data_IF_314257118157
#
_entry.id   IF_314257118157
#
_cell.length_a   1.000
_cell.length_b   1.000
_cell.length_c   1.000
_cell.angle_alpha   90.00
_cell.angle_beta   90.00
_cell.angle_gamma   90.00
#
_symmetry.space_group_name_H-M   'P 1'
#
loop_
_entity.id
_entity.type
_entity.pdbx_description
1 polymer ?
#
# COMPACT_ATOMS: atom_id res chain seq x y z
N UNK A 1 71.24 19.21 31.94
CA UNK A 1 70.17 20.35 30.82
C UNK A 1 70.40 19.75 29.67
N UNK A 2 69.49 19.51 29.12
CA UNK A 2 68.23 19.57 29.24
C UNK A 2 67.44 20.20 27.62
N UNK A 3 66.73 19.51 27.27
CA UNK A 3 66.13 19.39 25.84
C UNK A 3 65.73 18.74 24.78
N UNK A 4 64.75 17.93 24.99
CA UNK A 4 64.16 17.15 23.91
C UNK A 4 63.01 18.23 23.17
N UNK A 5 62.28 17.34 22.16
CA UNK A 5 61.39 18.24 21.02
C UNK A 5 61.51 17.75 20.29
N UNK A 6 60.09 16.40 20.48
CA UNK A 6 59.55 15.59 18.66
C UNK A 6 58.36 17.00 18.31
N UNK A 7 58.02 17.14 17.06
CA UNK A 7 57.26 17.78 16.60
C UNK A 7 55.92 16.54 16.66
N UNK A 8 54.99 16.84 16.60
CA UNK A 8 54.12 16.00 16.44
C UNK A 8 52.93 16.02 15.31
N UNK A 9 52.42 15.42 14.88
CA UNK A 9 51.67 15.21 13.10
C UNK A 9 50.61 16.09 13.99
N UNK A 10 49.99 16.55 13.04
CA UNK A 10 48.53 17.13 12.65
C UNK A 10 47.25 15.63 12.86
N UNK A 11 46.59 14.94 13.93
CA UNK A 11 45.33 14.24 13.47
C UNK A 11 44.82 15.16 13.07
N UNK A 12 43.73 14.56 11.83
CA UNK A 12 42.73 15.02 11.25
C UNK A 12 41.42 15.14 12.25
N UNK A 13 40.96 16.19 12.49
CA UNK A 13 39.24 16.02 13.03
C UNK A 13 38.18 15.58 12.39
N UNK A 14 38.19 14.58 13.21
CA UNK A 14 36.79 14.07 12.35
C UNK A 14 35.74 14.80 12.16
N UNK A 15 34.69 15.09 10.89
CA UNK A 15 33.80 15.78 10.92
C UNK A 15 32.41 15.12 12.29
N UNK A 16 31.60 16.12 12.64
CA UNK A 16 30.65 15.76 13.27
C UNK A 16 29.35 15.11 13.00
N UNK A 17 29.14 13.55 13.54
CA UNK A 17 28.05 13.14 13.17
C UNK A 17 26.64 13.66 13.06
N UNK A 18 25.63 13.87 12.10
CA UNK A 18 24.72 14.34 12.59
C UNK A 18 23.87 13.84 13.58
N UNK A 19 23.19 14.13 14.17
CA UNK A 19 22.22 14.11 15.38
C UNK A 19 21.18 13.09 15.06
N UNK A 20 20.31 11.93 15.71
CA UNK A 20 19.84 11.60 15.46
C UNK A 20 18.12 12.16 15.15
N UNK A 21 17.33 11.69 14.02
CA UNK A 21 15.97 12.10 13.86
C UNK A 21 14.92 12.29 14.94
N UNK A 22 14.27 13.31 15.59
CA UNK A 22 13.36 12.60 16.45
C UNK A 22 12.23 11.19 15.91
N UNK A 23 12.37 10.86 16.74
CA UNK A 23 10.85 9.44 16.48
C UNK A 23 9.71 10.54 16.27
N UNK A 24 8.72 9.74 15.16
CA UNK A 24 7.55 10.18 14.59
C UNK A 24 6.73 10.49 16.26
N UNK A 25 6.03 11.55 16.18
CA UNK A 25 5.17 12.04 17.03
C UNK A 25 3.99 11.26 16.69
N UNK A 26 3.11 10.65 17.75
CA UNK A 26 1.71 9.75 17.57
C UNK A 26 1.15 11.23 17.66
N UNK A 27 0.18 10.65 16.24
CA UNK A 27 -1.29 11.83 15.97
C UNK A 27 -1.93 11.29 16.88
N UNK A 28 -2.99 12.49 17.95
CA UNK A 28 -4.18 11.51 18.46
C UNK A 28 -4.73 10.75 17.99
N UNK A 29 -5.27 9.59 18.42
CA UNK A 29 -6.07 8.59 18.63
C UNK A 29 -7.33 9.08 19.19
N UNK A 30 -8.48 9.21 18.03
CA UNK A 30 -9.85 9.89 18.55
C UNK A 30 -10.10 8.43 19.37
N UNK A 31 -11.42 8.32 20.20
CA UNK A 31 -11.82 7.62 20.47
C UNK A 31 -12.63 6.36 19.55
N UNK A 32 -12.24 5.18 19.74
CA UNK A 32 -12.54 4.11 18.59
C UNK A 32 -14.07 3.71 19.17
N UNK A 33 -14.76 4.36 18.35
CA UNK A 33 -16.42 4.32 18.05
C UNK A 33 -16.44 3.25 17.51
N UNK A 34 -16.67 2.05 18.33
CA UNK A 34 -16.88 0.95 17.69
C UNK A 34 -18.45 1.00 17.65
N UNK A 35 -17.90 0.23 15.55
CA UNK A 35 -19.04 -0.02 14.82
C UNK A 35 -20.64 -0.38 15.69
N UNK A 36 -21.50 -0.30 14.76
CA UNK A 36 -23.04 -1.00 14.89
C UNK A 36 -22.78 -2.08 14.96
N UNK A 37 -23.63 -3.13 15.62
CA UNK A 37 -23.56 -4.59 15.51
C UNK A 37 -23.66 -5.04 13.95
N UNK A 38 -24.35 -4.25 12.66
CA UNK A 38 -24.38 -4.57 12.04
C UNK A 38 -23.67 -3.96 10.90
N UNK A 39 -22.67 -3.08 11.31
CA UNK A 39 -21.42 -2.76 10.70
C UNK A 39 -19.81 -3.69 10.88
N UNK A 40 -19.59 -3.45 9.70
CA UNK A 40 -18.04 -4.40 9.97
C UNK A 40 -16.86 -2.96 9.96
N UNK A 41 -16.25 -2.97 11.22
CA UNK A 41 -14.70 -2.06 11.03
C UNK A 41 -14.15 -2.01 9.95
N UNK A 42 -13.52 -1.38 9.62
CA UNK A 42 -12.61 -0.74 8.34
C UNK A 42 -11.69 -0.18 9.25
N UNK A 43 -10.09 -1.20 8.93
CA UNK A 43 -9.19 -0.29 9.48
C UNK A 43 -8.10 0.23 8.44
N UNK A 44 -8.08 1.75 8.20
CA UNK A 44 -6.89 2.10 7.12
C UNK A 44 -5.42 2.76 7.85
N UNK A 45 -4.82 2.15 7.61
CA UNK A 45 -3.20 2.27 8.36
C UNK A 45 -2.32 2.71 6.96
N UNK A 46 -1.70 4.28 7.26
CA UNK A 46 -1.08 4.80 6.02
C UNK A 46 -0.08 5.31 6.91
N UNK A 47 1.27 4.27 6.98
CA UNK A 47 2.51 4.91 7.01
C UNK A 47 3.30 5.36 5.63
N UNK A 48 3.76 6.82 6.11
CA UNK A 48 4.20 7.58 4.88
C UNK A 48 5.67 7.48 4.80
N UNK A 49 6.16 7.80 3.44
CA UNK A 49 7.95 8.13 3.70
C UNK A 49 7.98 9.99 3.61
N UNK A 50 9.23 9.98 2.91
CA UNK A 50 9.32 11.69 3.40
C UNK A 50 8.44 12.47 2.42
N UNK A 51 7.61 12.01 1.79
CA UNK A 51 6.77 12.50 0.91
C UNK A 51 5.28 12.40 1.07
N UNK A 52 4.82 12.29 2.33
CA UNK A 52 3.33 11.84 2.69
C UNK A 52 2.50 12.79 1.81
N UNK A 53 2.97 14.45 1.52
CA UNK A 53 1.96 14.98 0.96
C UNK A 53 1.46 14.95 -0.51
N UNK A 54 1.92 13.58 -1.38
CA UNK A 54 1.69 12.81 -2.57
C UNK A 54 0.97 11.88 -2.63
N UNK A 55 0.53 11.50 -1.05
CA UNK A 55 -0.58 9.94 -0.87
C UNK A 55 -1.90 10.95 -0.87
N UNK A 56 -2.77 9.97 -1.03
CA UNK A 56 -4.41 10.36 -0.72
C UNK A 56 -4.95 8.79 -0.72
N UNK A 57 -6.22 8.93 0.09
CA UNK A 57 -7.04 7.87 0.11
C UNK A 57 -8.30 8.44 0.05
N UNK A 58 -9.29 7.39 -0.17
CA UNK A 58 -10.70 7.86 -0.45
C UNK A 58 -11.68 6.60 -0.33
N UNK A 59 -12.57 6.19 0.13
CA UNK A 59 -13.64 5.33 0.47
C UNK A 59 -14.48 5.38 0.12
N UNK A 60 -15.23 5.22 -1.10
CA UNK A 60 -16.84 5.35 -1.44
C UNK A 60 -17.26 4.35 -1.75
N UNK A 61 -18.76 4.41 -1.55
CA UNK A 61 -19.99 3.43 -2.19
C UNK A 61 -20.76 4.24 -2.86
N UNK A 62 -20.29 3.67 -4.87
CA UNK A 62 -20.64 4.19 -5.81
C UNK A 62 -20.33 5.37 -5.46
N UNK A 63 -21.32 6.36 -5.76
CA UNK A 63 -21.07 8.06 -6.22
C UNK A 63 -20.88 8.74 -4.55
N UNK A 64 -21.14 8.17 -3.45
CA UNK A 64 -21.25 8.33 -1.69
C UNK A 64 -19.63 8.33 -1.63
N UNK A 65 -19.15 9.64 -1.17
CA UNK A 65 -17.50 9.72 -0.32
C UNK A 65 -17.92 9.13 1.03
N UNK A 66 -17.45 8.10 1.14
CA UNK A 66 -17.65 7.61 2.94
C UNK A 66 -16.69 7.97 3.86
N UNK A 67 -14.66 7.91 3.00
CA UNK A 67 -13.92 8.65 3.24
C UNK A 67 -13.02 9.41 2.54
N UNK A 68 -12.40 10.53 2.80
CA UNK A 68 -11.41 10.80 2.00
C UNK A 68 -10.40 11.62 2.44
N UNK A 69 -9.06 11.42 2.46
CA UNK A 69 -8.01 12.14 2.52
C UNK A 69 -6.86 12.64 2.03
N UNK A 70 -6.40 13.33 1.77
CA UNK A 70 -5.30 13.95 0.77
C UNK A 70 -3.82 14.94 1.73
N UNK A 71 -2.78 14.50 1.08
CA UNK A 71 -1.92 15.22 1.96
C UNK A 71 -1.70 14.71 3.20
N UNK A 72 -1.30 13.72 3.03
CA UNK A 72 -0.34 12.94 4.26
C UNK A 72 0.64 13.78 5.05
N UNK A 73 0.68 13.86 6.54
CA UNK A 73 2.24 13.90 7.00
C UNK A 73 3.00 13.29 6.40
N UNK A 74 4.68 13.61 6.33
CA UNK A 74 5.67 13.15 5.90
C UNK A 74 5.93 12.22 7.34
N UNK A 75 6.82 10.94 6.91
CA UNK A 75 7.30 10.13 7.67
C UNK A 75 6.77 9.91 9.07
N UNK A 76 5.17 9.66 8.33
CA UNK A 76 4.63 9.53 10.04
C UNK A 76 3.26 8.44 9.71
N UNK A 77 3.10 7.93 10.73
CA UNK A 77 1.87 6.53 10.68
C UNK A 77 0.92 7.31 10.89
N UNK A 78 -0.44 7.19 10.09
CA UNK A 78 -1.63 7.44 10.07
C UNK A 78 -3.03 6.50 9.92
N UNK A 79 -3.59 6.51 10.76
CA UNK A 79 -5.09 5.71 11.15
C UNK A 79 -6.18 6.23 11.14
N UNK A 80 -6.79 5.29 10.31
CA UNK A 80 -8.29 5.70 10.04
C UNK A 80 -9.35 4.77 10.41
N UNK A 81 -10.19 4.96 11.35
CA UNK A 81 -11.53 3.59 11.34
C UNK A 81 -12.67 4.13 11.09
N UNK A 82 -13.10 3.28 10.01
CA UNK A 82 -14.38 3.31 9.38
C UNK A 82 -15.35 2.61 9.76
N UNK A 83 -16.40 2.57 9.39
CA UNK A 83 -17.83 1.51 10.16
C UNK A 83 -18.87 1.07 8.28
N UNK A 84 -18.18 -0.06 8.06
CA UNK A 84 -19.39 -0.31 6.49
C UNK A 84 -20.53 -1.10 6.79
N UNK A 85 -21.38 -1.27 6.18
CA UNK A 85 -22.45 -2.70 5.65
C UNK A 85 -21.46 -3.26 4.96
N UNK A 86 -21.27 -4.44 5.92
CA UNK A 86 -20.51 -5.50 4.72
C UNK A 86 -21.64 -5.97 3.89
N UNK A 87 -22.75 -6.11 3.39
CA UNK A 87 -23.41 -6.12 2.15
C UNK A 87 -23.47 -5.03 1.20
N UNK A 88 -22.79 -3.98 0.98
CA UNK A 88 -22.82 -3.26 0.26
C UNK A 88 -21.50 -3.28 -0.17
N UNK A 89 -21.26 -2.94 -1.75
CA UNK A 89 -20.03 -2.51 -1.99
C UNK A 89 -19.44 -1.62 -2.04
N UNK A 90 -17.66 -1.32 -1.40
CA UNK A 90 -17.15 -0.18 -1.40
C UNK A 90 -15.71 -0.16 -2.48
N UNK A 91 -15.46 0.77 -3.03
CA UNK A 91 -14.04 0.87 -3.51
C UNK A 91 -13.14 2.16 -2.65
N UNK A 92 -12.01 1.05 -1.84
CA UNK A 92 -10.86 2.09 -0.90
C UNK A 92 -9.73 2.72 -2.33
N UNK A 93 -9.91 3.68 -2.81
CA UNK A 93 -8.77 4.01 -3.66
C UNK A 93 -8.17 4.76 -2.78
N UNK A 94 -6.52 4.76 -3.33
CA UNK A 94 -5.27 5.31 -2.99
C UNK A 94 -4.16 5.67 -4.16
N UNK A 95 -3.58 6.55 -4.22
CA UNK A 95 -3.02 7.55 -5.02
C UNK A 95 -1.99 8.16 -4.04
N UNK A 96 -0.76 7.93 -5.10
CA UNK A 96 0.31 8.84 -5.41
C UNK A 96 1.13 9.43 -6.03
N UNK A 97 1.26 11.20 -6.28
CA UNK A 97 0.99 11.29 -7.04
C UNK A 97 2.39 11.88 -8.26
N UNK A 98 3.52 11.14 -7.55
CA UNK A 98 4.55 10.69 -8.07
C UNK A 98 4.69 9.63 -8.97
N UNK A 99 4.09 8.70 -8.50
CA UNK A 99 4.31 7.33 -9.23
C UNK A 99 4.98 6.28 -8.77
N UNK A 100 5.68 6.59 -8.02
CA UNK A 100 6.93 5.92 -6.77
C UNK A 100 6.20 4.82 -5.87
N UNK A 101 4.73 5.63 -5.27
CA UNK A 101 4.72 4.77 -4.22
C UNK A 101 5.12 5.27 -2.14
N UNK A 102 4.82 4.04 -1.86
CA UNK A 102 5.63 4.43 -0.89
C UNK A 102 6.70 3.58 -0.46
N UNK A 103 7.85 4.67 -1.09
CA UNK A 103 9.43 3.82 -0.69
C UNK A 103 9.95 4.13 0.74
N UNK A 104 11.14 3.41 1.02
CA UNK A 104 11.50 3.38 2.14
C UNK A 104 11.08 2.61 3.86
N UNK A 105 10.42 1.95 3.45
CA UNK A 105 9.12 0.97 4.62
C UNK A 105 7.97 1.57 4.70
N UNK A 106 7.74 2.85 3.94
CA UNK A 106 6.20 3.12 4.05
C UNK A 106 5.05 2.15 3.41
N UNK A 107 3.93 2.20 3.68
CA UNK A 107 3.05 1.50 3.23
C UNK A 107 1.49 1.89 3.68
N UNK A 108 0.75 1.64 2.46
CA UNK A 108 -0.99 1.26 3.15
C UNK A 108 -1.13 -0.29 3.35
N UNK A 109 -2.13 -0.11 4.65
CA UNK A 109 -2.81 -1.32 4.63
C UNK A 109 -4.03 -1.27 5.26
N UNK A 110 -4.93 -1.81 4.69
CA UNK A 110 -6.41 -1.86 4.70
C UNK A 110 -6.79 -3.49 5.63
N UNK A 111 -7.12 -3.29 6.49
CA UNK A 111 -8.35 -4.61 7.52
C UNK A 111 -9.66 -4.26 7.23
N UNK A 112 -10.70 -5.29 7.26
CA UNK A 112 -11.99 -5.41 7.37
C UNK A 112 -12.32 -6.52 8.41
N UNK A 113 -12.81 -6.49 9.50
CA UNK A 113 -13.13 -7.05 10.02
C UNK A 113 -11.90 -7.78 11.19
N UNK A 114 -10.81 -6.97 10.96
CA UNK A 114 -9.81 -7.44 11.61
C UNK A 114 -8.96 -8.39 10.43
N UNK A 115 -9.30 -8.75 9.21
CA UNK A 115 -8.77 -9.30 7.92
C UNK A 115 -7.72 -8.25 7.17
N UNK A 116 -6.64 -8.52 7.07
CA UNK A 116 -6.29 -7.57 6.21
C UNK A 116 -6.56 -8.38 4.88
N UNK A 117 -6.88 -6.97 3.85
CA UNK A 117 -7.39 -7.25 2.13
C UNK A 117 -6.60 -6.41 1.40
N UNK A 118 -5.03 -5.68 1.81
CA UNK A 118 -4.41 -4.93 1.50
C UNK A 118 -2.93 -5.05 2.28
N UNK A 119 -2.37 -5.28 1.97
CA UNK A 119 -1.14 -4.70 2.56
C UNK A 119 0.48 -4.23 1.54
N UNK A 120 0.83 -3.21 1.43
CA UNK A 120 1.69 -2.91 0.63
C UNK A 120 2.22 -1.38 -0.33
N UNK A 121 3.11 -1.23 0.26
CA UNK A 121 3.97 0.33 -0.28
C UNK A 121 4.18 0.76 -1.67
N UNK A 122 4.68 -0.68 -2.54
CA UNK A 122 5.49 -0.79 -4.08
C UNK A 122 4.11 -0.60 -4.89
N UNK A 123 3.14 0.52 -4.60
CA UNK A 123 2.02 0.43 -5.40
C UNK A 123 1.91 1.38 -6.71
N UNK A 124 2.93 1.99 -6.81
CA UNK A 124 3.28 3.30 -8.16
C UNK A 124 2.37 4.27 -8.14
N UNK A 125 1.64 4.53 -9.07
CA UNK A 125 0.88 5.73 -9.05
C UNK A 125 -0.75 5.31 -8.24
N UNK A 126 -1.02 4.16 -7.76
CA UNK A 126 -2.02 4.10 -7.02
C UNK A 126 -2.37 2.79 -7.25
N UNK A 127 -3.81 2.71 -6.41
CA UNK A 127 -5.01 1.43 -6.77
C UNK A 127 -5.92 1.11 -5.93
N UNK A 128 -6.78 0.43 -6.32
CA UNK A 128 -8.22 0.22 -5.81
C UNK A 128 -8.56 -1.12 -4.91
N UNK A 129 -8.68 -1.45 -3.73
CA UNK A 129 -9.29 -2.27 -2.74
C UNK A 129 -10.40 -2.20 -2.82
N UNK A 130 -11.14 -3.57 -2.71
CA UNK A 130 -13.07 -3.88 -2.72
C UNK A 130 -12.73 -4.12 -1.24
N UNK A 131 -14.33 -3.55 -0.58
CA UNK A 131 -14.75 -3.55 0.86
C UNK A 131 -15.85 -4.61 0.75
N UNK A 132 -16.52 -5.29 1.71
CA UNK A 132 -17.89 -5.42 1.87
C UNK A 132 -18.07 -6.81 0.41
N UNK A 133 -19.58 -6.69 0.56
CA UNK A 133 -20.22 -7.48 -0.81
C UNK A 133 -20.25 -7.17 -1.78
N UNK A 134 -19.23 -7.24 -2.64
CA UNK A 134 -19.29 -6.39 -4.09
C UNK A 134 -19.62 -7.84 -5.17
N UNK A 135 -20.95 -7.77 -5.41
CA UNK A 135 -21.32 -8.75 -6.07
C UNK A 135 -21.16 -8.07 -7.92
N UNK A 136 -20.10 -8.58 -8.66
CA UNK A 136 -19.73 -8.60 -9.57
C UNK A 136 -20.40 -8.33 -10.70
N UNK A 137 -20.53 -6.87 -11.18
CA UNK A 137 -21.32 -6.05 -12.36
C UNK A 137 -21.42 -4.81 -12.06
N UNK A 138 -20.77 -3.92 -13.29
CA UNK A 138 -20.05 -4.49 -14.62
C UNK A 138 -19.37 -3.77 -15.12
N UNK A 139 -18.42 -4.34 -16.33
CA UNK A 139 -18.13 -3.22 -16.76
C UNK A 139 -16.85 -3.68 -18.14
N UNK A 140 -17.59 -4.38 -18.97
CA UNK A 140 -17.21 -4.98 -20.24
C UNK A 140 -16.02 -6.05 -20.45
N UNK A 141 -16.72 -6.93 -21.25
CA UNK A 141 -15.84 -8.45 -21.79
C UNK A 141 -15.28 -9.23 -20.75
N UNK A 142 -15.61 -10.69 -20.56
CA UNK A 142 -15.76 -11.27 -21.73
C UNK A 142 -16.59 -12.47 -21.12
N UNK A 143 -16.93 -13.42 -22.05
CA UNK A 143 -17.75 -14.80 -21.52
C UNK A 143 -17.48 -15.89 -20.70
N UNK A 144 -17.90 -16.36 -19.45
CA UNK A 144 -18.06 -17.59 -18.54
C UNK A 144 -18.75 -17.21 -17.39
N UNK A 145 -19.59 -17.46 -17.39
CA UNK A 145 -20.31 -18.23 -15.98
C UNK A 145 -19.37 -18.90 -15.07
N UNK A 146 -19.20 -18.01 -13.68
CA UNK A 146 -18.59 -18.60 -12.44
C UNK A 146 -19.36 -19.09 -11.14
N UNK A 147 -20.19 -20.40 -12.19
CA UNK A 147 -20.61 -21.34 -10.79
C UNK A 147 -19.57 -21.66 -9.70
N UNK A 148 -19.91 -21.48 -8.39
CA UNK A 148 -19.70 -22.10 -7.11
C UNK A 148 -18.10 -22.45 -6.95
N UNK A 149 -17.47 -22.77 -7.65
CA UNK A 149 -15.80 -23.22 -7.11
C UNK A 149 -14.76 -21.88 -7.53
N UNK A 150 -14.67 -20.97 -6.75
CA UNK A 150 -13.25 -20.03 -6.12
C UNK A 150 -12.08 -20.79 -6.06
N UNK A 151 -11.38 -21.22 -6.45
CA UNK A 151 -9.95 -20.72 -6.31
C UNK A 151 -9.33 -19.84 -6.38
N UNK A 152 -8.17 -20.05 -5.23
CA UNK A 152 -7.33 -18.92 -5.20
C UNK A 152 -6.38 -19.25 -5.88
N UNK A 153 -5.73 -18.10 -7.11
CA UNK A 153 -4.57 -18.37 -7.64
C UNK A 153 -3.66 -17.42 -6.89
N UNK A 154 -3.03 -17.71 -6.14
CA UNK A 154 -1.45 -17.34 -5.99
C UNK A 154 -0.55 -17.16 -6.86
N UNK A 155 -0.08 -15.69 -7.65
CA UNK A 155 1.00 -16.02 -8.37
C UNK A 155 2.14 -15.36 -7.44
N UNK A 156 3.45 -15.69 -7.13
CA UNK A 156 4.49 -15.03 -6.60
C UNK A 156 5.21 -14.87 -8.22
N UNK A 157 5.23 -13.52 -8.82
CA UNK A 157 6.16 -13.80 -9.75
C UNK A 157 7.75 -12.67 -8.70
N UNK A 158 8.91 -13.19 -9.08
CA UNK A 158 10.07 -12.51 -8.50
C UNK A 158 10.72 -12.19 -10.04
N UNK A 159 11.11 -11.00 -9.86
CA UNK A 159 11.85 -9.92 -10.87
C UNK A 159 13.35 -9.95 -10.94
N UNK A 160 14.25 -9.93 -11.61
CA UNK A 160 15.34 -9.82 -11.59
C UNK A 160 15.67 -8.09 -11.35
N UNK A 161 16.76 -7.47 -11.51
CA UNK A 161 16.91 -5.74 -11.69
C UNK A 161 16.44 -5.01 -12.43
N UNK A 162 15.52 -5.73 -13.76
CA UNK A 162 15.12 -5.04 -14.21
C UNK A 162 13.28 -5.25 -14.79
N UNK A 163 12.36 -5.34 -13.61
CA UNK A 163 11.20 -5.67 -13.63
C UNK A 163 10.33 -5.05 -14.62
N UNK A 164 10.92 -3.62 -14.62
CA UNK A 164 9.92 -2.92 -15.95
C UNK A 164 9.77 -3.49 -17.31
N UNK A 165 10.95 -4.65 -17.77
CA UNK A 165 10.74 -5.21 -18.52
C UNK A 165 9.92 -6.35 -18.50
N UNK A 166 9.35 -7.01 -17.94
CA UNK A 166 8.64 -7.89 -17.28
C UNK A 166 6.99 -7.73 -17.04
N UNK A 167 5.90 -8.86 -17.63
CA UNK A 167 4.99 -8.66 -18.12
C UNK A 167 4.54 -10.02 -18.03
N UNK A 168 3.06 -10.42 -16.68
CA UNK A 168 3.30 -11.49 -16.89
C UNK A 168 1.41 -11.51 -17.11
N UNK A 169 0.60 -12.64 -18.09
CA UNK A 169 -0.30 -12.16 -18.83
C UNK A 169 -0.66 -13.84 -18.12
N UNK A 170 -2.36 -13.68 -17.53
CA UNK A 170 -3.12 -15.07 -16.88
C UNK A 170 -3.85 -14.75 -18.22
N UNK A 171 -3.97 -16.12 -18.73
CA UNK A 171 -4.84 -16.68 -20.46
C UNK A 171 -5.96 -17.73 -19.85
N UNK A 172 -6.84 -17.62 -20.58
CA UNK A 172 -8.03 -18.81 -20.25
C UNK A 172 -8.01 -19.07 -22.06
N UNK A 173 -7.25 -20.15 -22.16
CA UNK A 173 -7.02 -20.35 -24.09
C UNK A 173 -6.14 -19.20 -24.45
N UNK A 174 -6.70 -18.68 -25.74
CA UNK A 174 -5.74 -17.45 -26.47
C UNK A 174 -5.88 -16.44 -25.72
N UNK A 175 -7.28 -15.99 -24.88
CA UNK A 175 -7.45 -14.78 -24.72
C UNK A 175 -6.73 -14.76 -23.28
N UNK A 176 -5.85 -12.89 -23.28
CA UNK A 176 -5.59 -12.34 -21.90
C UNK A 176 -6.90 -12.16 -21.40
N UNK A 177 -7.29 -12.75 -20.13
CA UNK A 177 -7.98 -12.07 -19.00
C UNK A 177 -7.04 -11.23 -17.71
N UNK A 178 -6.42 -11.57 -17.41
CA UNK A 178 -5.04 -10.27 -17.23
C UNK A 178 -3.86 -10.44 -17.69
N UNK A 179 -3.80 -8.65 -17.60
CA UNK A 179 -1.95 -8.64 -17.80
C UNK A 179 -1.58 -7.59 -16.46
N UNK A 180 -0.50 -7.89 -15.67
CA UNK A 180 0.08 -7.05 -15.23
C UNK A 180 1.61 -6.80 -15.97
N UNK A 181 2.10 -5.65 -14.89
CA UNK A 181 3.51 -5.13 -15.44
C UNK A 181 2.85 -3.33 -16.59
N UNK A 182 4.30 -2.68 -16.57
CA UNK A 182 5.43 -3.40 -16.18
C UNK A 182 5.74 -2.84 -14.55
N UNK A 183 6.56 -3.84 -14.25
CA UNK A 183 6.70 -3.89 -12.64
C UNK A 183 8.50 -2.47 -12.39
N UNK A 184 8.37 -2.25 -10.89
CA UNK A 184 9.48 -1.92 -10.95
C UNK A 184 10.69 -2.68 -10.41
N UNK A 185 11.93 -2.06 -10.46
CA UNK A 185 13.08 -2.84 -10.52
C UNK A 185 13.60 -3.53 -9.31
N UNK A 186 13.12 -4.81 -8.62
CA UNK A 186 13.02 -5.43 -7.65
C UNK A 186 11.75 -5.56 -6.67
N UNK A 187 11.56 -6.34 -6.15
CA UNK A 187 11.31 -7.98 -5.84
C UNK A 187 10.66 -8.02 -5.59
N UNK A 188 9.84 -9.34 -5.76
CA UNK A 188 9.17 -10.32 -5.74
C UNK A 188 7.53 -10.09 -4.77
N UNK A 189 6.68 -9.99 -5.83
CA UNK A 189 4.94 -9.64 -5.44
C UNK A 189 4.10 -10.67 -5.31
N UNK A 190 3.82 -11.03 -4.08
CA UNK A 190 2.85 -11.49 -3.99
C UNK A 190 1.80 -11.08 -4.37
N UNK A 191 0.11 -11.28 -5.12
CA UNK A 191 -0.87 -10.91 -5.32
C UNK A 191 -1.53 -12.10 -5.09
N UNK A 192 -2.61 -11.93 -3.99
CA UNK A 192 -3.77 -12.82 -3.60
C UNK A 192 -4.76 -12.19 -4.69
N UNK A 193 -4.86 -12.74 -5.68
CA UNK A 193 -6.54 -13.00 -6.24
C UNK A 193 -7.33 -13.91 -6.32
N UNK A 194 -8.89 -14.12 -6.23
CA UNK A 194 -9.79 -14.43 -6.28
C UNK A 194 -10.15 -14.97 -7.83
N UNK A 195 -9.52 -15.61 -8.75
CA UNK A 195 -9.81 -16.25 -9.57
C UNK A 195 -10.72 -17.11 -10.49
N UNK A 196 -12.04 -17.04 -10.90
CA UNK A 196 -12.90 -18.05 -11.47
C UNK A 196 -12.18 -18.16 -12.67
N UNK A 197 -11.42 -19.65 -12.28
CA UNK A 197 -11.09 -20.89 -13.40
C UNK A 197 -12.03 -21.95 -14.07
#
# INVERSE_FOLDING_TARGET
PGGGGGGGDPTPTSAPTPAPSPAPTPVPTSPSTSCSPTQTPVKITVSTDPWGEEVSTQLVQGSTTIFSYASYPSDSVVVHDECIDPNLCYDFTFADSLCDGLWFGGYIKVEEGGVVKYNNGDYGCGGTVQLGTCGGGGGGGDNGDCADDKDNLEITITTDDYGAESTVQVLRGTNVIREWGPWANFRTIVRNKQLCI
#
